data_IF_323590445736
#
_entry.id   IF_323590445736
#
_cell.length_a   1.000
_cell.length_b   1.000
_cell.length_c   1.000
_cell.angle_alpha   90.00
_cell.angle_beta   90.00
_cell.angle_gamma   90.00
#
_symmetry.space_group_name_H-M   'P 1'
#
loop_
_entity.id
_entity.type
_entity.pdbx_description
1 polymer ?
#
# COMPACT_ATOMS: atom_id res chain seq x y z
N UNK A 1 -3.68 34.52 37.21
CA UNK A 1 -4.63 33.64 36.06
C UNK A 1 -4.31 33.17 34.95
N UNK A 2 -3.73 34.84 34.35
CA UNK A 2 -3.19 35.24 32.38
C UNK A 2 -2.26 34.20 32.05
N UNK A 3 -1.55 34.04 32.80
CA UNK A 3 0.24 33.00 32.94
C UNK A 3 -0.18 31.35 32.57
N UNK A 4 -1.13 31.16 33.70
CA UNK A 4 -1.63 29.39 33.65
C UNK A 4 -2.58 29.34 32.56
N UNK A 5 -3.31 30.12 31.94
CA UNK A 5 -4.10 29.89 30.93
C UNK A 5 -2.93 29.76 29.51
N UNK A 6 -1.95 30.76 29.12
CA UNK A 6 -1.25 29.95 28.04
C UNK A 6 -0.25 29.17 28.50
N UNK A 7 0.08 28.46 29.57
CA UNK A 7 1.16 27.75 29.81
C UNK A 7 -0.23 26.21 29.22
N UNK A 8 -1.26 26.17 30.18
CA UNK A 8 -2.00 25.46 29.63
C UNK A 8 -1.82 25.05 27.77
N UNK A 9 -2.59 26.16 26.98
CA UNK A 9 -2.43 25.97 25.87
C UNK A 9 -1.24 25.80 25.32
N UNK A 10 -0.40 26.04 25.60
CA UNK A 10 1.72 25.50 25.27
C UNK A 10 1.18 24.37 25.49
N UNK A 11 1.05 23.71 26.92
CA UNK A 11 0.99 22.17 27.11
C UNK A 11 -0.06 21.42 25.87
N UNK A 12 -1.16 21.46 25.70
CA UNK A 12 -2.21 21.23 24.98
C UNK A 12 -1.81 21.45 23.16
N UNK A 13 -1.06 22.30 23.05
CA UNK A 13 -0.27 22.43 21.84
C UNK A 13 1.05 21.48 21.77
N UNK A 14 1.84 21.39 22.56
CA UNK A 14 3.12 20.16 22.50
C UNK A 14 2.36 19.43 22.21
N UNK A 15 1.19 18.41 23.19
CA UNK A 15 0.60 17.40 22.80
C UNK A 15 0.20 16.91 21.46
N UNK A 16 -0.32 18.27 20.58
CA UNK A 16 -0.92 18.05 19.53
C UNK A 16 0.06 18.14 18.65
N UNK A 17 1.16 18.90 19.10
CA UNK A 17 2.42 18.39 18.14
C UNK A 17 3.28 17.32 17.66
N UNK A 18 3.06 16.39 19.07
CA UNK A 18 3.76 15.50 19.05
C UNK A 18 2.63 13.98 18.72
N UNK A 19 1.62 14.84 18.93
CA UNK A 19 0.80 13.62 17.78
C UNK A 19 0.63 13.59 16.82
N UNK A 20 0.92 14.71 15.95
CA UNK A 20 0.76 15.03 14.55
C UNK A 20 2.41 14.34 14.56
N UNK A 21 2.90 14.15 15.03
CA UNK A 21 4.38 13.57 14.73
C UNK A 21 4.88 11.67 14.76
N UNK A 22 3.62 11.46 15.53
CA UNK A 22 3.63 10.57 15.59
C UNK A 22 3.66 8.88 14.88
N UNK A 23 3.53 9.34 13.83
CA UNK A 23 3.13 8.34 12.19
C UNK A 23 5.06 8.62 12.03
N UNK A 24 5.54 9.88 12.21
CA UNK A 24 6.84 10.06 11.84
C UNK A 24 7.57 9.34 12.95
N UNK A 25 7.80 9.24 14.08
CA UNK A 25 8.01 8.61 15.34
C UNK A 25 7.90 6.93 15.36
N UNK A 26 6.95 6.49 14.72
CA UNK A 26 6.96 5.11 14.19
C UNK A 26 7.65 4.65 12.93
N UNK A 27 7.98 5.65 12.03
CA UNK A 27 8.56 5.47 10.93
C UNK A 27 10.36 5.66 11.42
N UNK A 28 10.57 6.48 11.90
CA UNK A 28 11.80 6.25 12.75
C UNK A 28 12.16 5.03 13.24
N UNK A 29 11.24 4.85 14.58
CA UNK A 29 11.48 3.23 14.90
C UNK A 29 11.80 2.45 14.38
N UNK A 30 11.19 1.87 12.90
CA UNK A 30 10.97 1.10 12.22
C UNK A 30 12.19 1.34 11.45
N UNK A 31 13.01 2.17 10.75
CA UNK A 31 14.18 2.85 10.12
C UNK A 31 15.12 2.12 11.36
N UNK A 32 15.21 2.82 12.35
CA UNK A 32 16.62 2.17 13.27
C UNK A 32 16.55 0.79 13.40
N UNK A 33 15.45 0.00 13.54
CA UNK A 33 15.37 -1.54 14.01
C UNK A 33 15.94 -1.88 12.37
N UNK A 34 15.71 -1.46 11.08
CA UNK A 34 16.08 -1.91 9.83
C UNK A 34 17.64 -1.16 9.34
N UNK A 35 18.35 -0.41 10.25
CA UNK A 35 19.76 -0.30 9.64
C UNK A 35 19.77 1.36 9.02
N UNK A 36 18.80 1.83 8.90
CA UNK A 36 18.49 3.23 8.44
C UNK A 36 19.27 4.35 8.68
N UNK A 37 20.39 3.92 9.62
CA UNK A 37 21.64 4.78 10.40
C UNK A 37 20.95 5.96 10.67
N UNK A 38 22.04 7.21 10.76
CA UNK A 38 21.56 8.67 11.22
C UNK A 38 20.60 9.35 10.50
N UNK A 39 20.47 9.15 9.34
CA UNK A 39 19.92 9.89 8.41
C UNK A 39 18.25 9.73 8.78
N UNK A 40 17.89 8.47 9.45
CA UNK A 40 16.24 8.26 10.30
C UNK A 40 16.32 9.44 11.54
N UNK A 41 17.15 10.04 12.09
CA UNK A 41 17.29 11.15 12.84
C UNK A 41 16.41 12.42 12.05
N UNK A 42 17.01 12.47 10.85
CA UNK A 42 16.36 13.37 10.26
C UNK A 42 14.56 13.66 9.87
N UNK A 43 14.16 12.79 10.11
CA UNK A 43 12.64 12.49 10.11
C UNK A 43 12.29 13.62 11.72
N UNK A 44 13.03 13.41 12.61
CA UNK A 44 12.44 14.64 13.88
C UNK A 44 12.80 15.96 14.10
N UNK A 45 13.12 16.55 12.71
CA UNK A 45 14.08 17.95 12.41
C UNK A 45 12.54 18.64 12.40
N UNK A 46 11.19 18.53 12.01
CA UNK A 46 10.08 19.22 11.62
C UNK A 46 9.50 19.18 13.49
N UNK A 47 9.59 17.78 14.10
CA UNK A 47 9.27 17.95 15.17
C UNK A 47 9.72 19.08 16.45
N UNK A 48 11.26 18.81 16.64
CA UNK A 48 12.09 19.59 16.81
C UNK A 48 11.96 21.23 16.70
N UNK A 49 12.01 21.30 15.41
CA UNK A 49 11.91 22.63 14.87
C UNK A 49 10.10 23.39 15.26
N UNK A 50 9.00 22.56 15.48
CA UNK A 50 7.81 22.49 15.84
C UNK A 50 7.63 23.15 17.47
N UNK A 51 8.18 22.33 18.22
CA UNK A 51 8.45 22.78 19.64
C UNK A 51 8.65 23.86 20.19
N UNK A 52 10.10 23.65 19.32
CA UNK A 52 11.46 24.77 19.20
C UNK A 52 10.60 26.24 19.18
N UNK A 53 9.41 26.38 17.73
CA UNK A 53 9.20 27.39 17.65
C UNK A 53 8.11 27.59 18.42
N UNK A 54 7.38 27.12 19.65
CA UNK A 54 6.36 26.79 20.75
C UNK A 54 6.54 27.27 21.44
N UNK A 55 7.55 26.74 21.82
CA UNK A 55 7.93 27.26 23.30
C UNK A 55 9.06 28.66 23.20
N UNK A 56 9.46 29.00 22.26
CA UNK A 56 9.89 29.99 22.55
C UNK A 56 9.03 31.51 21.89
N UNK A 57 7.87 30.59 21.21
CA UNK A 57 7.08 32.09 21.46
C UNK A 57 6.24 31.92 22.42
N UNK A 58 5.91 31.02 23.32
CA UNK A 58 5.58 31.01 24.83
C UNK A 58 6.37 31.92 25.80
N UNK A 59 7.70 31.90 25.72
CA UNK A 59 8.77 32.86 26.32
C UNK A 59 8.63 34.10 26.17
N UNK A 60 8.68 34.32 24.41
CA UNK A 60 8.63 35.74 23.92
C UNK A 60 7.14 36.53 24.60
N UNK A 61 6.00 35.90 24.18
CA UNK A 61 4.72 36.14 25.27
C UNK A 61 4.86 36.41 26.25
N UNK A 62 5.19 35.73 26.84
CA UNK A 62 5.82 35.66 29.03
C UNK A 62 6.07 36.92 29.06
N UNK A 63 7.24 37.14 28.14
CA UNK A 63 8.41 38.44 28.23
C UNK A 63 7.61 39.67 28.36
N UNK A 64 6.53 39.91 27.05
CA UNK A 64 5.98 41.07 26.71
C UNK A 64 4.72 41.33 27.33
N UNK A 65 4.32 40.66 28.18
CA UNK A 65 3.33 40.68 29.50
C UNK A 65 1.56 41.44 28.89
N UNK A 66 1.69 40.82 27.43
CA UNK A 66 0.24 41.45 26.86
C UNK A 66 -0.76 40.98 27.33
N UNK A 67 -1.90 41.83 27.50
CA UNK A 67 -3.48 41.46 28.30
C UNK A 67 -4.06 40.33 27.39
N UNK A 68 -3.80 40.39 26.45
CA UNK A 68 -4.92 39.17 25.53
C UNK A 68 -3.18 37.70 25.62
N UNK A 69 -2.47 37.86 26.34
CA UNK A 69 -1.31 36.74 26.28
C UNK A 69 -2.06 35.60 25.69
N UNK A 70 -2.79 34.14 26.46
CA UNK A 70 -3.50 33.30 26.43
C UNK A 70 -4.06 33.15 24.70
N UNK A 71 -5.37 34.10 24.40
CA UNK A 71 -5.67 34.50 23.17
C UNK A 71 -4.18 34.57 21.83
N UNK A 72 -3.92 35.16 21.78
CA UNK A 72 -2.43 35.67 20.95
C UNK A 72 -1.62 34.16 20.98
N UNK A 73 -1.30 33.79 22.00
CA UNK A 73 -0.73 32.55 21.83
C UNK A 73 -1.61 31.09 21.34
N UNK A 74 -2.83 31.19 21.84
CA UNK A 74 -3.52 30.24 21.02
C UNK A 74 -3.63 30.55 19.54
N UNK A 75 -3.78 31.40 19.03
CA UNK A 75 -3.62 31.58 17.64
C UNK A 75 -2.37 31.46 16.98
N UNK A 76 -0.78 31.86 17.56
CA UNK A 76 0.12 31.38 17.51
C UNK A 76 0.38 29.60 17.34
N UNK A 77 0.28 29.45 18.44
CA UNK A 77 0.01 27.81 18.30
C UNK A 77 -0.87 27.26 17.45
N UNK A 78 -2.14 27.22 17.33
CA UNK A 78 -3.25 27.30 16.11
C UNK A 78 -2.22 27.21 14.70
N UNK A 79 -1.36 28.39 14.33
CA UNK A 79 -0.34 28.38 13.18
C UNK A 79 0.41 27.07 13.13
N UNK A 80 0.98 27.27 14.60
CA UNK A 80 2.29 25.96 14.23
C UNK A 80 1.40 24.90 13.90
N UNK A 81 0.48 24.51 14.42
CA UNK A 81 -0.45 23.50 14.02
C UNK A 81 -0.86 22.83 12.78
N UNK A 82 -1.75 23.92 12.15
CA UNK A 82 -1.96 24.24 10.46
C UNK A 82 -0.98 24.08 9.96
N UNK A 83 0.33 24.62 9.82
CA UNK A 83 1.61 24.68 9.16
C UNK A 83 2.20 23.04 9.36
N UNK A 84 2.52 22.55 10.12
CA UNK A 84 2.51 21.40 10.68
C UNK A 84 1.32 19.89 10.05
N UNK A 85 0.85 20.54 9.30
CA UNK A 85 -0.72 19.21 8.55
C UNK A 85 -0.24 19.81 7.52
N UNK A 86 0.23 21.16 6.80
CA UNK A 86 0.48 21.01 5.29
C UNK A 86 1.78 20.94 4.91
N UNK A 87 3.13 20.43 6.06
CA UNK A 87 4.12 20.46 5.86
C UNK A 87 4.25 18.84 5.52
N UNK A 88 3.75 18.01 6.77
CA UNK A 88 3.77 16.37 6.93
C UNK A 88 2.91 15.59 6.47
N UNK A 89 4.00 14.74 5.79
CA UNK A 89 3.02 13.48 5.15
C UNK A 89 1.53 13.19 5.86
N UNK A 90 2.19 12.40 6.83
CA UNK A 90 1.55 11.45 8.05
C UNK A 90 1.12 11.89 8.93
N UNK A 91 -0.18 13.61 9.13
CA UNK A 91 -0.48 13.55 10.28
C UNK A 91 -1.95 13.25 10.56
N UNK A 92 -2.61 13.20 11.30
CA UNK A 92 -4.06 13.08 11.81
C UNK A 92 -5.21 13.39 10.83
N UNK A 93 -5.26 14.77 10.22
CA UNK A 93 -5.90 15.34 9.76
C UNK A 93 -5.87 14.91 8.06
N UNK A 94 -4.42 14.64 7.51
CA UNK A 94 -4.24 14.19 6.22
C UNK A 94 -4.46 12.49 6.25
N UNK A 95 -3.85 11.58 7.06
CA UNK A 95 -4.41 10.29 8.08
C UNK A 95 -6.11 10.42 7.61
N UNK A 96 -6.94 11.08 8.32
CA UNK A 96 -8.76 11.03 8.12
C UNK A 96 -8.80 11.17 6.77
N UNK A 97 -7.94 12.36 5.92
CA UNK A 97 -8.83 12.73 4.68
C UNK A 97 -8.44 11.58 3.70
N UNK A 98 -7.38 11.04 3.89
CA UNK A 98 -6.46 9.76 3.28
C UNK A 98 -7.26 8.45 3.29
N UNK A 99 -7.83 8.10 4.66
CA UNK A 99 -8.91 7.17 4.89
C UNK A 99 -10.34 7.03 4.37
N UNK A 100 -10.76 8.58 4.15
CA UNK A 100 -12.06 8.82 3.98
C UNK A 100 -12.36 8.97 2.03
N UNK A 101 -11.06 9.21 1.65
CA UNK A 101 -10.53 9.08 0.13
C UNK A 101 -10.90 7.63 -0.14
N UNK A 102 -9.87 6.84 0.51
CA UNK A 102 -10.14 5.26 0.48
C UNK A 102 -11.59 4.43 0.43
N UNK A 103 -12.22 5.04 1.79
CA UNK A 103 -13.22 4.07 1.79
C UNK A 103 -14.59 4.76 1.27
N UNK A 104 -14.36 5.81 0.27
CA UNK A 104 -15.24 6.16 -1.00
C UNK A 104 -14.59 5.61 -2.54
N UNK A 105 -13.67 4.98 -2.41
CA UNK A 105 -13.49 4.26 -3.70
C UNK A 105 -14.24 2.99 -4.05
N UNK A 106 -15.47 3.16 -5.12
CA UNK A 106 -15.69 2.81 -5.82
C UNK A 106 -15.41 1.10 -6.59
N UNK A 107 -15.00 -0.09 -6.16
CA UNK A 107 -14.96 -1.23 -7.15
C UNK A 107 -15.64 -1.71 -7.73
N UNK A 108 -15.87 -2.01 -9.29
CA UNK A 108 -17.16 -2.16 -9.97
C UNK A 108 -16.60 -3.07 -11.33
N UNK A 109 -17.63 -3.33 -12.04
CA UNK A 109 -17.08 -4.57 -13.45
C UNK A 109 -15.48 -5.63 -13.05
N UNK A 110 -15.55 -6.28 -11.55
CA UNK A 110 -14.51 -7.16 -11.67
C UNK A 110 -15.10 -8.44 -12.66
N UNK A 111 -13.65 -8.88 -13.36
CA UNK A 111 -14.07 -9.83 -13.96
C UNK A 111 -12.82 -10.48 -14.17
N UNK A 112 -12.36 -11.60 -14.25
CA UNK A 112 -11.30 -12.86 -14.76
C UNK A 112 -11.53 -13.79 -15.46
N UNK A 113 -10.31 -14.00 -16.46
CA UNK A 113 -10.22 -14.65 -17.42
C UNK A 113 -8.85 -15.06 -17.30
N UNK A 114 -8.47 -16.39 -17.84
CA UNK A 114 -7.52 -17.06 -18.10
C UNK A 114 -6.09 -16.03 -18.92
N UNK A 115 -4.73 -16.06 -18.48
CA UNK A 115 -3.91 -15.34 -18.86
C UNK A 115 -3.03 -16.88 -19.91
N UNK A 116 -3.35 -16.38 -21.20
CA UNK A 116 -2.53 -17.24 -22.11
C UNK A 116 -1.37 -16.66 -22.38
N UNK A 117 -0.48 -18.02 -22.84
CA UNK A 117 0.83 -17.51 -23.41
C UNK A 117 0.70 -17.59 -25.04
N UNK A 118 1.76 -17.11 -25.47
CA UNK A 118 1.66 -16.32 -27.07
C UNK A 118 1.21 -17.86 -27.93
N UNK A 119 1.45 -19.26 -27.19
CA UNK A 119 0.78 -20.03 -28.00
C UNK A 119 -0.52 -20.74 -27.27
N UNK A 120 -1.08 -20.02 -26.90
CA UNK A 120 -3.01 -20.18 -26.35
C UNK A 120 -2.88 -20.94 -25.03
N UNK A 121 -1.75 -21.51 -24.22
CA UNK A 121 -1.80 -22.18 -23.26
C UNK A 121 -1.99 -21.43 -21.97
N UNK A 122 -3.01 -21.74 -21.14
CA UNK A 122 -2.89 -20.92 -19.53
C UNK A 122 -1.83 -21.40 -19.11
N UNK A 123 -1.11 -19.95 -18.23
CA UNK A 123 -0.13 -19.51 -17.47
C UNK A 123 -0.74 -18.73 -16.41
N UNK A 124 -2.06 -17.97 -16.55
CA UNK A 124 -2.06 -17.45 -15.17
C UNK A 124 -3.69 -17.17 -14.74
N UNK A 125 -3.54 -16.24 -14.20
CA UNK A 125 -5.29 -15.38 -14.12
C UNK A 125 -4.72 -13.47 -14.52
N UNK A 126 -5.72 -13.66 -15.13
CA UNK A 126 -6.28 -12.11 -15.77
C UNK A 126 -7.01 -11.42 -15.12
N UNK A 127 -6.92 -10.81 -14.15
CA UNK A 127 -8.54 -9.91 -13.57
C UNK A 127 -8.68 -8.48 -13.80
N UNK A 128 -9.34 -7.96 -14.31
CA UNK A 128 -10.04 -6.59 -14.38
C UNK A 128 -10.72 -6.01 -13.78
N UNK A 129 -10.75 -4.90 -13.51
CA UNK A 129 -11.89 -4.16 -12.66
C UNK A 129 -11.82 -2.67 -13.18
N UNK A 130 -13.14 -2.28 -12.59
CA UNK A 130 -12.79 -0.74 -12.99
C UNK A 130 -12.75 -0.14 -10.73
N UNK A 131 -11.84 1.21 -10.95
CA UNK A 131 -12.34 2.03 -9.83
C UNK A 131 -12.37 2.86 -9.83
N UNK A 132 -13.46 3.66 -9.36
CA UNK A 132 -13.90 4.97 -9.17
C UNK A 132 -12.87 5.76 -7.58
N UNK A 133 -12.81 7.20 -7.87
CA UNK A 133 -11.98 7.80 -7.01
C UNK A 133 -13.51 9.05 -7.06
N UNK A 134 -14.09 9.00 -6.32
CA UNK A 134 -14.65 10.14 -5.93
C UNK A 134 -13.77 11.79 -5.28
N UNK A 135 -12.86 11.34 -4.75
CA UNK A 135 -11.64 12.12 -3.70
C UNK A 135 -10.46 11.54 -4.73
N UNK A 136 -9.93 12.72 -4.54
CA UNK A 136 -8.06 12.28 -5.17
C UNK A 136 -7.69 11.39 -4.40
N UNK A 137 -6.60 10.75 -4.78
CA UNK A 137 -5.98 9.74 -3.72
C UNK A 137 -4.15 9.25 -4.64
N UNK A 138 -3.62 9.42 -3.56
CA UNK A 138 -1.69 9.26 -3.79
C UNK A 138 -1.64 7.46 -3.13
N UNK A 139 -1.23 6.58 -3.88
CA UNK A 139 -1.49 5.13 -3.50
C UNK A 139 -1.04 3.92 -4.51
N UNK A 140 -1.18 3.14 -4.62
CA UNK A 140 -1.28 1.84 -5.05
C UNK A 140 -3.03 1.28 -4.76
N UNK A 141 -3.31 0.41 -5.54
CA UNK A 141 -4.49 -0.03 -6.32
C UNK A 141 -3.89 -1.50 -6.71
N UNK A 142 -4.14 -2.85 -6.01
CA UNK A 142 -3.45 -4.12 -6.49
C UNK A 142 -4.50 -4.92 -6.00
N UNK A 143 -4.88 -5.72 -6.61
CA UNK A 143 -5.50 -7.36 -6.61
C UNK A 143 -4.23 -8.37 -5.14
N UNK A 144 -4.89 -8.54 -3.89
CA UNK A 144 -3.89 -9.27 -3.34
C UNK A 144 -3.70 -10.73 -3.79
N UNK A 145 -2.91 -11.76 -3.07
CA UNK A 145 -2.65 -13.07 -3.54
C UNK A 145 -4.46 -13.52 -3.66
N UNK A 146 -3.83 -14.48 -4.69
CA UNK A 146 -5.11 -15.05 -5.23
C UNK A 146 -5.34 -16.21 -4.26
N UNK A 147 -5.94 -16.46 -3.26
CA UNK A 147 -5.87 -18.11 -2.60
C UNK A 147 -6.80 -18.84 -2.59
N UNK A 148 -6.87 -19.95 -2.63
CA UNK A 148 -7.87 -21.37 -3.11
C UNK A 148 -8.93 -20.94 -1.99
N UNK A 149 -10.18 -20.81 -2.73
CA UNK A 149 -11.37 -20.97 -1.67
C UNK A 149 -11.61 -21.54 -0.52
N UNK A 150 -11.05 -23.20 -0.53
CA UNK A 150 -11.25 -23.95 0.01
C UNK A 150 -9.72 -23.89 1.53
N UNK A 151 -8.93 -22.83 1.54
CA UNK A 151 -8.26 -22.98 2.16
C UNK A 151 -7.05 -24.10 1.94
N UNK A 152 -6.90 -25.12 1.07
CA UNK A 152 -6.57 -26.59 1.22
C UNK A 152 -5.21 -26.62 0.36
N UNK A 153 -5.07 -25.48 -0.41
CA UNK A 153 -3.94 -25.35 -1.10
C UNK A 153 -2.46 -24.76 -0.89
N UNK A 154 -1.10 -25.65 -0.86
CA UNK A 154 0.07 -24.86 -0.61
C UNK A 154 0.38 -23.09 -1.17
N UNK A 155 1.23 -22.45 -0.35
CA UNK A 155 1.39 -21.28 -1.08
C UNK A 155 2.07 -21.44 -2.71
N UNK A 156 3.04 -22.50 -2.63
CA UNK A 156 3.42 -22.67 -4.04
C UNK A 156 2.30 -22.54 -5.08
N UNK A 157 1.20 -22.97 -5.20
CA UNK A 157 0.14 -23.15 -5.94
C UNK A 157 -0.87 -22.10 -5.83
N UNK A 158 -0.36 -21.04 -4.81
CA UNK A 158 -1.47 -19.53 -5.33
C UNK A 158 -0.85 -18.97 -6.34
N UNK A 159 -1.56 -17.34 -6.34
CA UNK A 159 -1.27 -16.55 -7.62
C UNK A 159 -0.34 -15.61 -6.35
N UNK A 160 -0.02 -15.31 -6.57
CA UNK A 160 1.23 -14.18 -5.62
C UNK A 160 2.19 -13.11 -6.21
N UNK A 161 2.04 -13.63 -7.85
CA UNK A 161 3.19 -12.85 -8.63
C UNK A 161 2.30 -12.12 -9.70
N UNK A 162 2.62 -10.76 -9.52
CA UNK A 162 2.02 -10.10 -10.38
C UNK A 162 3.26 -9.77 -11.79
N UNK A 163 2.47 -10.23 -12.81
CA UNK A 163 2.95 -10.33 -13.95
C UNK A 163 3.23 -8.48 -14.82
N UNK A 164 2.35 -8.33 -14.81
CA UNK A 164 1.96 -7.13 -15.68
C UNK A 164 0.52 -6.04 -14.48
N UNK A 165 0.59 -4.99 -14.77
CA UNK A 165 -0.20 -4.11 -14.03
C UNK A 165 -0.57 -2.72 -15.16
N UNK A 166 -1.80 -3.11 -15.83
CA UNK A 166 -2.02 -1.84 -16.92
C UNK A 166 -3.26 -0.96 -16.27
N UNK A 167 -2.98 0.30 -16.29
CA UNK A 167 -3.92 1.30 -15.79
C UNK A 167 -3.95 2.43 -16.90
N UNK A 168 -5.93 2.49 -17.31
CA UNK A 168 -6.15 3.03 -17.86
C UNK A 168 -7.50 4.05 -17.44
N UNK A 169 -7.40 5.73 -17.72
CA UNK A 169 -6.17 6.50 -18.27
C UNK A 169 -4.95 6.03 -17.23
N UNK A 170 -3.86 6.47 -18.03
CA UNK A 170 -2.65 5.88 -17.13
C UNK A 170 -2.85 7.49 -15.86
N UNK A 171 -2.48 6.93 -14.90
CA UNK A 171 -2.52 8.36 -13.86
C UNK A 171 -0.91 8.39 -13.40
N UNK A 172 -0.82 10.28 -13.23
CA UNK A 172 0.64 10.51 -12.91
C UNK A 172 1.37 9.58 -11.96
N UNK A 173 2.73 9.31 -12.30
CA UNK A 173 2.92 8.69 -11.07
C UNK A 173 3.80 9.87 -10.23
N UNK A 174 4.04 9.07 -8.98
CA UNK A 174 4.43 10.23 -7.58
C UNK A 174 4.81 8.74 -6.71
N UNK A 175 6.53 8.85 -7.34
CA UNK A 175 7.50 8.06 -6.72
C UNK A 175 6.99 6.23 -7.36
N UNK A 176 6.52 5.60 -5.70
CA UNK A 176 6.44 3.94 -6.45
C UNK A 176 4.83 3.98 -5.92
N UNK A 177 4.27 5.43 -6.06
CA UNK A 177 2.60 5.70 -6.09
C UNK A 177 2.47 6.50 -7.68
N UNK A 178 0.70 6.11 -7.93
CA UNK A 178 -0.07 6.82 -8.72
C UNK A 178 -1.07 8.00 -7.93
N UNK A 179 -1.18 8.98 -8.64
CA UNK A 179 -2.09 9.97 -8.62
C UNK A 179 -3.38 9.77 -9.28
N UNK A 180 -4.50 9.25 -8.31
CA UNK A 180 -5.44 8.95 -8.53
C UNK A 180 -6.07 10.32 -8.38
N UNK A 181 -7.06 11.18 -9.63
CA UNK A 181 -7.58 12.28 -9.85
C UNK A 181 -9.21 11.77 -9.31
N UNK A 182 -9.60 12.96 -8.89
CA UNK A 182 -10.75 13.05 -8.40
C UNK A 182 -11.80 12.65 -9.59
N UNK A 183 -13.39 11.88 -9.18
CA UNK A 183 -14.38 11.51 -10.10
C UNK A 183 -13.80 10.54 -11.37
N UNK A 184 -12.63 10.74 -11.84
CA UNK A 184 -12.38 9.43 -12.49
C UNK A 184 -12.05 7.69 -12.04
N UNK A 185 -12.51 7.62 -13.20
CA UNK A 185 -12.87 5.83 -13.72
C UNK A 185 -11.66 5.57 -14.10
N UNK A 186 -11.01 4.89 -13.20
CA UNK A 186 -9.93 3.73 -13.62
C UNK A 186 -9.69 2.50 -14.22
N UNK A 187 -9.45 1.59 -15.05
CA UNK A 187 -9.42 0.57 -15.67
C UNK A 187 -8.14 -0.30 -14.95
N UNK A 188 -8.14 -0.94 -14.18
CA UNK A 188 -6.66 -2.15 -13.81
C UNK A 188 -7.28 -3.40 -14.28
N UNK A 189 -6.11 -4.18 -15.06
CA UNK A 189 -5.48 -4.88 -15.96
C UNK A 189 -4.79 -5.82 -15.33
N UNK A 190 -4.91 -6.70 -14.08
CA UNK A 190 -3.25 -7.29 -13.33
C UNK A 190 -3.54 -8.39 -14.30
N UNK A 191 -2.72 -8.51 -14.31
CA UNK A 191 -2.40 -10.63 -14.83
C UNK A 191 -0.94 -10.87 -13.30
N UNK A 192 -1.64 -12.05 -12.85
CA UNK A 192 -0.94 -12.71 -12.12
C UNK A 192 -0.64 -14.41 -12.63
N UNK A 193 0.89 -14.92 -12.33
CA UNK A 193 0.92 -15.92 -12.54
C UNK A 193 0.94 -16.73 -10.88
N UNK A 194 0.40 -18.29 -11.07
CA UNK A 194 1.20 -19.22 -9.72
C UNK A 194 2.40 -18.39 -9.53
N UNK A 195 2.89 -18.82 -8.14
CA UNK A 195 4.08 -18.71 -7.17
C UNK A 195 5.24 -19.33 -8.24
N UNK A 196 5.27 -20.65 -8.40
CA UNK A 196 6.05 -21.70 -8.71
C UNK A 196 6.31 -21.12 -10.41
N UNK A 197 5.38 -20.00 -10.91
CA UNK A 197 5.86 -19.47 -12.53
C UNK A 197 6.46 -18.25 -12.28
N UNK A 198 7.53 -17.89 -12.73
CA UNK A 198 7.97 -16.54 -13.25
C UNK A 198 8.09 -16.42 -14.58
N UNK A 199 8.14 -14.90 -15.36
CA UNK A 199 8.39 -14.83 -16.26
C UNK A 199 9.67 -14.07 -16.43
N UNK A 200 10.62 -14.85 -17.36
CA UNK A 200 11.47 -14.23 -18.25
C UNK A 200 11.67 -13.19 -18.76
N UNK A 201 11.96 -11.86 -18.16
CA UNK A 201 12.03 -10.75 -18.68
C UNK A 201 12.63 -10.42 -19.99
N UNK A 202 13.79 -11.47 -20.21
CA UNK A 202 14.74 -11.53 -21.68
C UNK A 202 13.73 -12.06 -22.83
N UNK A 203 13.28 -13.16 -22.60
CA UNK A 203 12.47 -14.03 -23.27
C UNK A 203 11.32 -13.77 -23.70
N UNK A 204 10.52 -13.17 -22.99
CA UNK A 204 9.14 -12.97 -22.53
C UNK A 204 8.66 -14.32 -22.52
N UNK A 205 8.96 -15.46 -22.20
CA UNK A 205 8.44 -16.86 -22.05
C UNK A 205 8.35 -17.03 -20.55
N UNK A 206 6.97 -18.07 -19.82
CA UNK A 206 6.92 -18.67 -18.29
C UNK A 206 8.19 -19.22 -18.28
N UNK A 207 8.79 -19.42 -17.16
CA UNK A 207 10.27 -20.52 -17.12
C UNK A 207 9.61 -20.89 -15.17
N UNK A 208 10.52 -22.05 -14.94
CA UNK A 208 10.20 -22.16 -13.66
C UNK A 208 10.68 -21.62 -12.59
N UNK A 209 10.31 -21.20 -11.51
CA UNK A 209 10.88 -20.24 -10.72
C UNK A 209 9.95 -21.90 -9.17
N UNK A 210 11.59 -22.31 -8.99
CA UNK A 210 11.24 -23.17 -8.13
C UNK A 210 11.74 -22.74 -7.10
N UNK A 211 10.25 -22.27 -6.22
CA UNK A 211 10.53 -20.87 -4.58
C UNK A 211 11.83 -21.66 -4.30
N UNK A 212 13.02 -21.55 -3.50
CA UNK A 212 13.80 -22.02 -2.97
C UNK A 212 13.89 -22.18 -1.06
N UNK A 213 12.97 -22.55 -1.50
CA UNK A 213 12.19 -22.77 0.63
C UNK A 213 11.29 -24.02 0.44
N UNK A 214 11.11 -25.20 1.25
CA UNK A 214 11.49 -26.38 1.66
C UNK A 214 10.22 -27.82 0.88
N UNK A 215 9.43 -27.09 0.13
CA UNK A 215 8.80 -27.62 -0.42
C UNK A 215 9.16 -29.26 -1.00
N UNK A 216 9.19 -30.63 -0.47
CA UNK A 216 9.67 -31.60 -1.43
C UNK A 216 8.69 -31.61 -2.89
N UNK A 217 9.76 -31.60 -3.68
CA UNK A 217 8.73 -32.33 -5.62
C UNK A 217 7.42 -32.93 -4.96
N UNK A 218 7.67 -34.35 -4.36
CA UNK A 218 6.41 -35.41 -4.28
C UNK A 218 5.37 -34.76 -3.91
N UNK A 219 5.08 -33.97 -2.54
CA UNK A 219 4.48 -33.14 -2.05
C UNK A 219 4.26 -31.72 -3.09
N UNK A 220 4.54 -31.33 -3.73
CA UNK A 220 3.99 -30.28 -5.00
C UNK A 220 3.29 -31.03 -6.02
N UNK A 221 3.52 -32.32 -6.34
CA UNK A 221 2.94 -33.13 -7.62
C UNK A 221 1.34 -33.43 -6.93
N UNK A 222 1.81 -33.87 -5.44
CA UNK A 222 0.43 -34.38 -4.93
C UNK A 222 -0.97 -33.10 -4.57
N UNK A 223 -0.23 -32.18 -4.13
CA UNK A 223 -1.15 -30.82 -4.37
C UNK A 223 -1.16 -30.75 -5.66
N UNK A 224 -0.14 -30.73 -6.45
CA UNK A 224 -0.64 -29.95 -7.72
C UNK A 224 -1.70 -31.30 -8.48
N UNK A 225 -2.03 -32.58 -8.47
CA UNK A 225 -2.68 -33.04 -8.72
C UNK A 225 -4.45 -33.27 -8.14
N UNK A 226 -4.31 -32.29 -6.92
CA UNK A 226 -5.33 -32.05 -6.17
C UNK A 226 -6.06 -31.11 -6.25
N UNK A 227 -5.50 -30.19 -7.45
CA UNK A 227 -5.66 -28.62 -7.39
C UNK A 227 -5.77 -28.49 -8.73
N UNK A 228 -6.71 -29.83 -9.80
CA UNK A 228 -7.65 -29.52 -10.65
C UNK A 228 -8.72 -28.88 -10.68
N UNK A 229 -9.09 -27.82 -10.86
CA UNK A 229 -10.38 -26.60 -11.20
C UNK A 229 -10.39 -26.19 -10.03
N UNK A 230 -9.52 -25.17 -9.74
CA UNK A 230 -10.04 -24.40 -8.37
C UNK A 230 -10.37 -23.04 -8.39
N UNK A 231 -11.15 -22.57 -7.62
CA UNK A 231 -11.73 -21.25 -7.75
C UNK A 231 -10.75 -20.24 -6.32
N UNK A 232 -10.69 -19.40 -6.75
CA UNK A 232 -9.57 -18.78 -5.82
C UNK A 232 -10.75 -17.72 -5.61
N UNK A 233 -9.71 -16.98 -4.47
CA UNK A 233 -10.48 -15.79 -4.13
C UNK A 233 -9.19 -14.61 -3.52
N UNK A 234 -9.35 -13.54 -3.91
CA UNK A 234 -8.57 -11.85 -3.67
C UNK A 234 -9.28 -11.13 -3.30
N UNK A 235 -8.55 -9.97 -2.96
CA UNK A 235 -9.34 -8.59 -2.11
C UNK A 235 -8.24 -7.91 -3.07
N UNK A 236 -9.15 -6.40 -3.61
CA UNK A 236 -8.34 -5.43 -3.89
C UNK A 236 -8.19 -4.75 -2.86
N UNK A 237 -6.85 -4.46 -2.84
CA UNK A 237 -6.52 -3.51 -1.78
C UNK A 237 -5.58 -2.43 -2.63
N UNK A 238 -6.16 -1.00 -1.26
CA UNK A 238 -5.61 0.18 -1.65
C UNK A 238 -4.27 0.62 -0.84
N UNK A 239 -3.42 0.95 -0.76
CA UNK A 239 -2.35 1.44 -0.40
C UNK A 239 -1.82 2.96 -0.81
N UNK A 240 -1.02 3.33 0.29
CA UNK A 240 -1.13 5.17 0.30
C UNK A 240 0.54 5.15 0.53
N UNK A 241 1.13 6.42 0.60
CA UNK A 241 2.59 7.26 0.92
C UNK A 241 2.14 7.05 2.66
N UNK A 242 1.31 7.18 3.25
CA UNK A 242 1.48 7.68 4.52
C UNK A 242 1.29 6.45 5.30
N UNK A 243 1.89 5.32 5.03
CA UNK A 243 1.42 4.01 6.10
C UNK A 243 1.50 3.04 5.21
N UNK A 244 1.78 1.92 5.59
CA UNK A 244 2.59 0.74 5.45
C UNK A 244 1.01 -0.59 5.37
N UNK A 245 -0.19 -0.01 5.52
CA UNK A 245 -1.08 -0.74 5.61
C UNK A 245 -1.48 -0.39 4.86
N UNK A 246 -2.52 -1.56 3.78
CA UNK A 246 -3.48 -1.16 2.81
C UNK A 246 -4.66 -1.93 3.23
N UNK A 247 -5.25 -1.11 2.91
CA UNK A 247 -7.09 -1.36 3.01
C UNK A 247 -7.70 -1.86 2.03
N UNK A 248 -8.76 -3.28 2.58
CA UNK A 248 -8.89 -4.60 1.93
C UNK A 248 -10.42 -3.18 1.00
N UNK A 249 -10.92 -3.07 -0.31
CA UNK A 249 -11.74 -1.97 -0.23
C UNK A 249 -12.97 -3.12 -1.14
N UNK A 250 -12.44 -4.49 -1.83
CA UNK A 250 -13.31 -5.09 -2.36
C UNK A 250 -12.76 -6.82 -2.46
N UNK A 251 -13.87 -7.51 -1.87
CA UNK A 251 -13.13 -8.90 -2.10
C UNK A 251 -13.81 -9.21 -3.90
N UNK A 252 -13.36 -10.09 -4.45
CA UNK A 252 -13.63 -10.94 -5.12
C UNK A 252 -13.31 -12.37 -5.05
N UNK A 253 -14.21 -13.68 -5.70
CA UNK A 253 -13.95 -15.22 -5.99
C UNK A 253 -13.93 -15.25 -7.42
N UNK A 254 -13.35 -16.11 -8.11
CA UNK A 254 -12.83 -16.22 -9.82
C UNK A 254 -14.38 -16.52 -10.44
N UNK A 255 -15.09 -16.47 -11.16
CA UNK A 255 -16.18 -16.88 -11.75
C UNK A 255 -16.14 -18.20 -12.17
N UNK A 256 -14.50 -18.65 -12.94
CA UNK A 256 -14.56 -19.84 -12.96
C UNK A 256 -13.27 -20.21 -12.40
N UNK A 257 -13.91 -21.77 -12.29
CA UNK A 257 -12.21 -22.46 -12.00
C UNK A 257 -11.11 -22.60 -12.51
N UNK A 258 -9.92 -22.95 -12.26
CA UNK A 258 -8.61 -22.69 -12.98
C UNK A 258 -7.79 -24.05 -12.74
N UNK A 259 -7.21 -24.47 -13.37
CA UNK A 259 -6.51 -25.55 -13.61
C UNK A 259 -5.08 -25.64 -13.82
N UNK A 260 -4.32 -25.44 -12.47
CA UNK A 260 -3.24 -25.53 -12.27
C UNK A 260 -2.47 -26.15 -12.54
N UNK A 261 -2.75 -27.87 -12.87
CA UNK A 261 -2.11 -28.77 -13.95
C UNK A 261 -2.10 -28.77 -14.75
N UNK A 262 -3.23 -28.44 -15.87
CA UNK A 262 -2.50 -27.47 -16.82
C UNK A 262 -1.89 -26.39 -17.52
N UNK A 263 -1.66 -25.58 -16.05
CA UNK A 263 -0.73 -24.46 -15.97
C UNK A 263 0.66 -25.12 -16.19
N UNK A 264 0.86 -26.04 -15.24
CA UNK A 264 1.96 -26.27 -14.62
C UNK A 264 2.60 -27.72 -16.26
N UNK A 265 1.95 -28.22 -16.69
CA UNK A 265 1.79 -28.79 -18.15
C UNK A 265 2.42 -27.85 -19.00
N UNK A 266 1.88 -26.97 -19.19
CA UNK A 266 1.67 -25.94 -20.64
C UNK A 266 3.60 -25.48 -19.98
N UNK A 267 4.11 -24.96 -19.45
CA UNK A 267 5.35 -24.53 -18.80
C UNK A 267 6.06 -25.91 -19.21
N UNK A 268 6.05 -27.02 -18.72
CA UNK A 268 6.84 -28.70 -18.91
C UNK A 268 6.59 -28.77 -20.48
N UNK A 269 5.89 -28.45 -21.34
CA UNK A 269 5.66 -28.51 -22.65
C UNK A 269 6.66 -27.53 -23.72
N UNK A 270 6.14 -26.46 -23.04
CA UNK A 270 7.01 -25.68 -23.74
C UNK A 270 8.40 -25.16 -23.23
N UNK A 271 9.29 -26.48 -22.82
CA UNK A 271 10.40 -26.46 -22.45
C UNK A 271 11.10 -25.01 -21.48
N UNK A 272 9.88 -24.49 -20.69
CA UNK A 272 10.58 -23.46 -19.85
C UNK A 272 11.84 -23.93 -18.68
N UNK A 273 12.53 -23.69 -19.31
CA UNK A 273 13.73 -23.43 -18.54
C UNK A 273 13.78 -22.64 -16.79
N UNK A 274 15.14 -23.72 -15.99
CA UNK A 274 14.39 -22.58 -15.02
C UNK A 274 15.41 -21.32 -15.19
N UNK A 275 14.25 -20.40 -14.64
CA UNK A 275 14.58 -18.93 -14.79
C UNK A 275 16.16 -18.66 -14.81
N UNK A 276 17.12 -17.99 -15.36
CA UNK A 276 17.92 -17.43 -14.90
C UNK A 276 18.93 -16.87 -13.65
N UNK A 277 19.61 -16.76 -13.19
CA UNK A 277 20.02 -15.55 -12.37
C UNK A 277 19.91 -14.69 -13.46
#
# INVERSE_FOLDING_TARGET
MKQRGALIVALLATAAVCVQNAGVGMGIGWGVIHGAGPAALLFLVPLAVGLALLWTGYVLARRMNVRYMPVLFAVYALGILVVNEMVLPATPLNAWRTQRAIDAVEVTALRDEAFLTARGNPAGIRLTFEARFPQPLVGFVSASTFGPVDGKIPYPLQFGRLHQLLIEPTPPARGPYYAFQKDTVYRFTETTLPNFISYDERTQEPCFNIVTTPFREADFLDALARSGNVRYSTAIQIGTDEGPVSVVVQTYTTARAYDLSAMYQTIVQERARQCGP
#
